data_IF_228462381076
#
_entry.id   IF_228462381076
#
_cell.length_a   1.000
_cell.length_b   1.000
_cell.length_c   1.000
_cell.angle_alpha   90.00
_cell.angle_beta   90.00
_cell.angle_gamma   90.00
#
_symmetry.space_group_name_H-M   'P 1'
#
loop_
_entity.id
_entity.type
_entity.pdbx_description
1 polymer ?
#
# COMPACT_ATOMS: atom_id res chain seq x y z
N UNK A 1 36.18 -11.38 -6.52
CA UNK A 1 34.62 -11.94 -5.04
C UNK A 1 34.20 -11.07 -4.63
N UNK A 2 32.96 -10.98 -4.63
CA UNK A 2 32.12 -9.64 -4.18
C UNK A 2 31.63 -9.86 -2.68
N UNK A 3 32.07 -8.99 -1.70
CA UNK A 3 31.68 -8.69 -0.77
C UNK A 3 29.89 -7.93 -0.86
N UNK A 4 29.07 -8.84 -0.47
CA UNK A 4 27.31 -8.42 -0.49
C UNK A 4 27.10 -8.18 0.96
N UNK A 5 26.07 -7.35 1.31
CA UNK A 5 25.02 -7.41 2.65
C UNK A 5 24.08 -7.64 1.80
N UNK A 6 23.00 -8.46 2.27
CA UNK A 6 21.25 -8.46 1.52
C UNK A 6 21.24 -8.75 3.10
N UNK A 7 19.82 -7.73 2.79
CA UNK A 7 18.83 -7.88 4.03
C UNK A 7 17.55 -8.16 3.28
N UNK A 8 16.71 -9.12 3.81
CA UNK A 8 15.32 -9.48 3.38
C UNK A 8 14.27 -8.78 4.67
N UNK A 9 13.15 -8.54 3.89
CA UNK A 9 12.13 -7.35 5.03
C UNK A 9 10.99 -8.41 4.08
N UNK A 10 10.09 -9.04 5.63
CA UNK A 10 9.16 -9.30 5.20
C UNK A 10 7.60 -8.20 5.21
N UNK A 11 7.79 -7.75 6.20
CA UNK A 11 7.09 -6.28 6.23
C UNK A 11 7.36 -5.10 7.46
N UNK A 12 7.00 -4.40 8.17
CA UNK A 12 7.14 -3.47 9.33
C UNK A 12 6.57 -4.55 10.04
N UNK A 13 7.48 -4.08 11.22
CA UNK A 13 7.24 -3.81 12.47
C UNK A 13 6.07 -3.14 12.92
N UNK A 14 4.67 -3.33 14.12
CA UNK A 14 3.74 -1.93 14.14
C UNK A 14 4.58 -1.11 14.54
N UNK A 15 6.09 -1.17 15.59
CA UNK A 15 6.35 0.54 15.41
C UNK A 15 7.04 1.16 14.24
N UNK A 16 7.85 -0.13 13.16
CA UNK A 16 7.78 1.05 11.71
C UNK A 16 6.76 1.48 11.02
N UNK A 17 5.40 0.59 11.55
CA UNK A 17 4.57 1.32 11.17
C UNK A 17 4.10 2.70 11.45
N UNK A 18 3.77 2.94 12.94
CA UNK A 18 3.51 4.08 13.41
C UNK A 18 4.82 4.88 13.25
N UNK A 19 5.77 4.93 13.20
CA UNK A 19 6.86 6.13 12.39
C UNK A 19 6.37 5.88 11.25
N UNK A 20 6.31 5.27 10.26
CA UNK A 20 5.89 5.65 8.50
C UNK A 20 4.61 6.64 8.44
N UNK A 21 3.61 6.49 10.02
CA UNK A 21 2.33 7.00 9.81
C UNK A 21 2.45 8.51 10.24
N UNK A 22 3.56 8.68 11.55
CA UNK A 22 3.57 9.73 11.62
C UNK A 22 4.81 10.82 10.78
N UNK A 23 5.76 10.33 9.65
CA UNK A 23 6.06 10.58 8.85
C UNK A 23 5.09 11.01 7.62
N UNK A 24 4.01 11.04 7.59
CA UNK A 24 3.10 11.21 6.61
C UNK A 24 2.40 12.50 7.50
N UNK A 25 2.10 12.12 8.16
CA UNK A 25 1.43 13.59 8.70
C UNK A 25 2.55 14.61 9.10
N UNK A 26 3.52 14.71 9.87
CA UNK A 26 4.55 15.56 9.95
C UNK A 26 4.83 16.23 8.72
N UNK A 27 5.02 15.31 7.10
CA UNK A 27 5.72 15.94 6.32
C UNK A 27 3.97 16.35 5.29
N UNK A 28 3.09 16.06 5.80
CA UNK A 28 2.29 16.81 4.90
C UNK A 28 2.01 15.39 3.10
N UNK A 29 2.57 14.08 3.52
CA UNK A 29 2.51 13.21 2.54
C UNK A 29 0.67 13.21 1.88
N UNK A 30 0.76 13.91 0.71
CA UNK A 30 -0.84 13.20 0.38
C UNK A 30 -0.77 12.19 -0.33
N UNK A 31 -0.90 10.63 0.42
CA UNK A 31 -0.79 9.42 0.39
C UNK A 31 -2.82 8.98 -0.38
N UNK A 32 -3.16 10.01 -0.25
CA UNK A 32 -4.27 9.57 -0.95
C UNK A 32 -4.38 9.65 -2.19
N UNK A 33 -3.46 10.14 -2.94
CA UNK A 33 -3.17 10.05 -4.17
C UNK A 33 -2.93 8.66 -4.64
N UNK A 34 -2.32 7.64 -4.21
CA UNK A 34 -1.67 6.40 -3.72
C UNK A 34 -3.24 5.46 -4.66
N UNK A 35 -4.89 6.22 -3.96
CA UNK A 35 -5.68 5.37 -4.29
C UNK A 35 -6.06 5.84 -5.59
N UNK A 36 -6.61 4.81 -6.75
CA UNK A 36 -6.65 4.89 -8.60
C UNK A 36 -8.14 4.09 -8.10
N UNK A 37 -9.00 3.71 -7.40
CA UNK A 37 -10.07 3.28 -7.80
C UNK A 37 -10.70 3.25 -5.54
N UNK A 38 -12.14 3.30 -5.78
CA UNK A 38 -12.78 2.90 -4.13
C UNK A 38 -14.07 2.25 -4.61
N UNK A 39 -13.67 1.34 -3.81
CA UNK A 39 -14.84 0.13 -4.06
C UNK A 39 -15.88 0.10 -2.43
N UNK A 40 -17.33 -0.29 -2.78
CA UNK A 40 -17.98 -1.06 -1.42
C UNK A 40 -17.76 -2.41 -1.92
N UNK A 41 -18.07 -3.22 -0.12
CA UNK A 41 -17.77 -4.11 0.02
C UNK A 41 -18.75 -5.27 -0.84
N UNK A 42 -19.71 -5.18 -1.67
CA UNK A 42 -20.40 -5.51 -2.32
C UNK A 42 -20.34 -5.76 -3.92
N UNK A 43 -18.71 -4.88 -4.21
CA UNK A 43 -17.70 -5.29 -5.23
C UNK A 43 -17.01 -5.64 -5.68
N UNK A 44 -16.45 -6.58 -4.75
CA UNK A 44 -15.47 -7.07 -3.88
C UNK A 44 -14.79 -8.12 -5.38
N UNK A 45 -15.72 -8.96 -5.95
CA UNK A 45 -15.50 -9.86 -7.08
C UNK A 45 -14.57 -8.62 -8.44
N UNK A 46 -15.43 -7.60 -8.51
CA UNK A 46 -15.13 -6.82 -9.64
C UNK A 46 -13.72 -5.96 -9.11
N UNK A 47 -13.62 -5.66 -8.22
CA UNK A 47 -12.56 -5.26 -7.73
C UNK A 47 -11.13 -6.24 -7.68
N UNK A 48 -11.22 -7.04 -7.27
CA UNK A 48 -10.35 -8.37 -7.35
C UNK A 48 -9.73 -8.67 -8.98
N UNK A 49 -11.01 -8.60 -9.91
CA UNK A 49 -10.80 -9.00 -11.54
C UNK A 49 -10.03 -7.99 -11.84
N UNK A 50 -10.56 -6.66 -11.82
CA UNK A 50 -9.67 -5.58 -12.11
C UNK A 50 -7.99 -5.66 -11.22
N UNK A 51 -7.96 -5.71 -10.26
CA UNK A 51 -6.51 -6.07 -9.81
C UNK A 51 -5.47 -6.95 -10.03
N UNK A 52 -6.35 -7.73 -10.74
CA UNK A 52 -5.54 -8.94 -11.20
C UNK A 52 -4.99 -8.65 -12.71
N UNK A 53 -5.33 -7.76 -13.35
CA UNK A 53 -4.98 -7.33 -14.49
C UNK A 53 -3.28 -6.53 -14.37
N UNK A 54 -3.23 -6.35 -13.04
CA UNK A 54 -1.59 -5.98 -13.17
C UNK A 54 -1.75 -3.83 -14.07
N UNK A 55 -2.58 -3.49 -14.06
CA UNK A 55 -2.69 -2.71 -14.58
C UNK A 55 -2.93 -1.01 -14.08
N UNK A 56 -3.50 -1.36 -12.90
CA UNK A 56 -4.49 -0.30 -12.20
C UNK A 56 -3.05 0.19 -10.83
N UNK A 57 -3.42 1.73 -10.31
CA UNK A 57 -2.75 1.24 -9.28
C UNK A 57 -3.57 0.76 -7.64
N UNK A 58 -3.25 1.22 -6.75
CA UNK A 58 -4.16 0.89 -5.75
C UNK A 58 -5.38 0.67 -5.38
N UNK A 59 -6.26 0.04 -5.23
CA UNK A 59 -7.56 -0.18 -5.15
C UNK A 59 -8.05 -0.01 -3.31
N UNK A 60 -8.99 0.77 -2.84
CA UNK A 60 -9.05 0.86 -1.15
C UNK A 60 -11.25 0.65 -1.06
N UNK A 61 -11.27 -0.33 -0.36
CA UNK A 61 -12.66 -0.56 0.34
C UNK A 61 -13.30 0.57 0.97
N UNK A 62 -14.54 0.77 0.95
CA UNK A 62 -14.48 1.75 2.16
C UNK A 62 -15.86 1.51 2.74
N UNK A 63 -16.35 1.78 3.86
CA UNK A 63 -18.05 0.98 4.44
C UNK A 63 -18.76 2.17 4.43
#
# INVERSE_FOLDING_TARGET
RKQLTIIGSWTFSWQGQADCARFVVERKVDVDKLFTHQWNLDQAEEAYRLFDTQTTGKGVFLI
#
